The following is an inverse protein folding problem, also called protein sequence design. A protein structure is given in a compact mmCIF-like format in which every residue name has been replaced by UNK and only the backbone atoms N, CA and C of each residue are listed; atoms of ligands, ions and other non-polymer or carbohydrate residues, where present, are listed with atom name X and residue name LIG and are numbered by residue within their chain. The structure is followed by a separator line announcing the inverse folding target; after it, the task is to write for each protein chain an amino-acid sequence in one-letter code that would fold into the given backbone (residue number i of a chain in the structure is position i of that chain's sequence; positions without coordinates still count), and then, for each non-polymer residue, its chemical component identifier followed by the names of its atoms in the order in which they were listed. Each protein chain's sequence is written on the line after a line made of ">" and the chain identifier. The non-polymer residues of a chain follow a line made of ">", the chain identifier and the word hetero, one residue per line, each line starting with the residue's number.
data_IF_513721740723
#
_entry.id   IF_513721740723
#
_cell.length_a   1.000
_cell.length_b   1.000
_cell.length_c   1.000
_cell.angle_alpha   90.00
_cell.angle_beta   90.00
_cell.angle_gamma   90.00
#
_symmetry.space_group_name_H-M   'P 1'
#
loop_
_entity.id
_entity.type
_entity.pdbx_description
1 polymer ?
#
# COMPACT_ATOMS: atom_id res chain seq x y z
N UNK A 1 -41.80 23.79 -19.13
CA UNK A 1 -41.41 22.27 -18.86
C UNK A 1 -40.25 21.99 -19.05
N UNK A 2 -39.28 22.18 -17.79
CA UNK A 2 -37.89 22.10 -17.44
C UNK A 2 -38.08 20.48 -16.69
N UNK A 3 -37.24 19.72 -17.50
CA UNK A 3 -37.19 18.55 -17.32
C UNK A 3 -36.03 18.68 -16.08
N UNK A 4 -36.16 18.51 -14.59
CA UNK A 4 -35.96 17.99 -13.42
C UNK A 4 -34.56 17.04 -13.81
N UNK A 5 -33.52 17.38 -14.06
CA UNK A 5 -32.71 15.88 -14.68
C UNK A 5 -31.70 15.61 -13.47
N UNK A 6 -32.06 15.90 -12.29
CA UNK A 6 -30.59 15.97 -11.59
C UNK A 6 -31.19 14.70 -10.53
N UNK A 7 -32.27 13.88 -10.79
CA UNK A 7 -31.88 12.38 -9.60
C UNK A 7 -31.89 11.51 -10.71
N UNK A 8 -30.85 10.79 -11.28
CA UNK A 8 -30.53 9.65 -11.89
C UNK A 8 -30.79 8.56 -11.15
N UNK A 9 -32.46 7.74 -11.32
CA UNK A 9 -32.93 6.42 -10.73
C UNK A 9 -31.49 5.94 -10.50
N UNK A 10 -31.94 5.52 -9.28
CA UNK A 10 -30.87 4.16 -8.44
C UNK A 10 -30.29 3.21 -9.58
N UNK A 11 -31.37 2.42 -10.24
CA UNK A 11 -31.00 1.33 -11.26
C UNK A 11 -30.05 2.06 -12.21
N UNK A 12 -30.29 3.00 -12.76
CA UNK A 12 -29.05 3.45 -13.63
C UNK A 12 -27.54 4.21 -13.27
N UNK A 13 -27.85 4.36 -12.03
CA UNK A 13 -26.38 4.14 -11.09
C UNK A 13 -25.85 2.65 -11.02
N UNK A 14 -26.60 1.39 -10.75
CA UNK A 14 -26.38 0.57 -10.91
C UNK A 14 -25.67 -0.01 -12.14
N UNK A 15 -26.39 0.27 -13.29
CA UNK A 15 -26.19 0.05 -14.48
C UNK A 15 -24.32 0.48 -14.83
N UNK A 16 -24.56 1.80 -14.46
CA UNK A 16 -23.12 2.68 -14.84
C UNK A 16 -21.90 2.19 -14.03
N UNK A 17 -22.25 1.53 -12.47
CA UNK A 17 -21.03 0.86 -12.06
C UNK A 17 -20.92 -0.17 -12.49
N UNK A 18 -21.37 -1.05 -13.12
CA UNK A 18 -21.41 -3.11 -13.85
C UNK A 18 -20.58 -1.95 -15.01
N UNK A 19 -20.70 -1.17 -15.85
CA UNK A 19 -19.70 -0.73 -17.36
C UNK A 19 -18.83 -0.23 -16.80
N UNK A 20 -18.37 0.19 -15.54
CA UNK A 20 -17.34 1.07 -15.22
C UNK A 20 -16.51 -0.12 -14.36
N UNK A 21 -16.95 -0.90 -13.86
CA UNK A 21 -16.40 -2.04 -12.56
C UNK A 21 -15.75 -3.06 -14.20
N UNK A 22 -16.59 -3.38 -15.05
CA UNK A 22 -15.94 -4.21 -16.54
C UNK A 22 -14.66 -3.37 -17.27
N UNK A 23 -15.09 -1.63 -17.71
CA UNK A 23 -13.75 -1.44 -18.22
C UNK A 23 -12.44 -1.12 -17.16
N UNK A 24 -12.32 -1.22 -15.95
CA UNK A 24 -11.60 -1.52 -15.27
C UNK A 24 -10.60 -3.04 -14.97
N UNK A 25 -12.10 -3.87 -14.93
CA UNK A 25 -11.09 -5.49 -14.91
C UNK A 25 -10.63 -5.72 -16.21
N UNK A 26 -11.10 -5.52 -17.23
CA UNK A 26 -10.46 -5.31 -18.85
C UNK A 26 -9.31 -4.66 -18.48
N UNK A 27 -8.92 -3.71 -18.38
CA UNK A 27 -7.87 -2.94 -17.99
C UNK A 27 -7.00 -3.64 -17.35
N UNK A 28 -7.63 -4.29 -16.27
CA UNK A 28 -6.80 -5.24 -14.85
C UNK A 28 -5.87 -6.57 -16.18
N UNK A 29 -6.81 -7.06 -16.89
CA UNK A 29 -6.96 -8.42 -17.54
C UNK A 29 -5.65 -8.27 -18.52
N UNK A 30 -5.96 -7.04 -19.50
CA UNK A 30 -4.79 -6.15 -20.95
C UNK A 30 -3.55 -6.23 -20.05
N UNK A 31 -3.51 -5.40 -19.25
CA UNK A 31 -2.03 -5.08 -18.35
C UNK A 31 -1.79 -6.33 -17.66
N UNK A 32 -2.36 -7.18 -17.11
CA UNK A 32 -1.79 -8.80 -16.85
C UNK A 32 -0.94 -9.54 -17.80
N UNK A 33 -1.79 -9.64 -19.02
CA UNK A 33 -1.26 -10.29 -19.87
C UNK A 33 -0.14 -10.00 -20.52
N UNK A 34 -0.12 -8.60 -20.61
CA UNK A 34 1.22 -8.09 -21.30
C UNK A 34 2.05 -8.06 -20.05
N UNK A 35 2.29 -8.21 -18.63
CA UNK A 35 3.05 -8.24 -17.68
C UNK A 35 3.31 -9.51 -17.30
N UNK A 36 2.82 -10.71 -17.78
CA UNK A 36 2.44 -11.91 -17.73
C UNK A 36 4.10 -12.43 -19.18
N UNK A 37 3.98 -11.34 -20.12
CA UNK A 37 5.16 -11.75 -21.01
C UNK A 37 6.12 -11.32 -20.38
N UNK A 38 6.63 -10.66 -19.39
CA UNK A 38 7.28 -9.97 -18.11
C UNK A 38 8.04 -10.73 -16.81
N UNK A 39 6.98 -11.72 -17.21
CA UNK A 39 7.02 -12.27 -15.61
C UNK A 39 8.46 -12.85 -14.37
N UNK A 40 9.36 -12.91 -15.76
CA UNK A 40 10.90 -12.93 -14.99
C UNK A 40 11.57 -12.27 -14.46
N UNK A 41 11.91 -10.71 -15.15
CA UNK A 41 12.31 -9.66 -14.33
C UNK A 41 11.25 -8.82 -13.07
N UNK A 42 9.70 -9.42 -13.34
CA UNK A 42 8.99 -9.05 -12.15
C UNK A 42 9.38 -10.04 -11.06
N UNK A 43 9.40 -11.38 -11.22
CA UNK A 43 9.29 -11.99 -10.35
C UNK A 43 11.13 -11.71 -9.76
N UNK A 44 11.48 -11.54 -10.66
CA UNK A 44 13.68 -11.03 -9.98
C UNK A 44 13.30 -9.34 -9.19
N UNK A 45 12.49 -9.09 -9.72
CA UNK A 45 12.23 -7.85 -8.75
C UNK A 45 11.95 -8.12 -7.60
N UNK A 46 10.76 -8.73 -7.16
CA UNK A 46 10.34 -9.15 -5.96
C UNK A 46 10.83 -9.83 -5.12
N UNK A 47 11.95 -10.93 -5.85
CA UNK A 47 12.68 -11.76 -4.94
C UNK A 47 13.89 -10.58 -4.47
N UNK A 48 14.30 -9.88 -4.94
CA UNK A 48 15.59 -9.29 -4.51
C UNK A 48 15.86 -8.72 -3.50
N UNK A 49 14.52 -8.24 -2.66
CA UNK A 49 14.57 -8.02 -1.21
C UNK A 49 15.14 -9.31 0.12
N UNK A 50 14.40 -10.48 -0.67
CA UNK A 50 14.70 -11.57 0.11
C UNK A 50 16.28 -12.22 -0.13
N UNK A 51 16.25 -12.34 -1.00
CA UNK A 51 18.20 -12.20 -1.59
C UNK A 51 19.30 -11.34 -0.64
N UNK A 52 18.91 -10.08 -0.64
CA UNK A 52 19.49 -8.86 0.02
C UNK A 52 19.50 -9.21 1.74
N UNK A 53 18.09 -9.53 2.23
CA UNK A 53 17.83 -9.92 3.73
C UNK A 53 18.88 -11.36 3.55
N UNK A 54 18.89 -12.09 2.98
CA UNK A 54 19.74 -13.65 2.92
C UNK A 54 21.12 -13.01 3.06
N UNK A 55 21.77 -12.43 2.40
CA UNK A 55 22.74 -12.14 2.20
C UNK A 55 23.53 -11.05 3.49
N UNK A 56 22.95 -10.27 3.81
CA UNK A 56 22.94 -8.97 4.45
C UNK A 56 23.23 -10.12 6.33
N UNK A 57 22.58 -11.13 6.49
CA UNK A 57 22.73 -12.46 7.30
C UNK A 57 24.16 -12.63 7.26
N UNK A 58 24.23 -13.37 6.81
CA UNK A 58 25.16 -14.29 6.21
C UNK A 58 26.47 -13.62 6.65
N UNK A 59 26.95 -12.22 6.10
CA UNK A 59 28.02 -11.23 6.52
C UNK A 59 28.14 -10.79 7.99
N UNK A 60 27.04 -10.58 8.21
CA UNK A 60 26.23 -9.43 9.85
C UNK A 60 26.44 -10.54 10.70
N UNK A 61 25.75 -11.69 10.80
CA UNK A 61 25.72 -13.09 11.53
C UNK A 61 24.06 -12.43 12.02
N UNK A 62 23.17 -13.29 12.54
CA UNK A 62 21.82 -13.29 12.92
C UNK A 62 21.72 -12.25 14.00
N UNK A 63 21.47 -11.02 14.04
CA UNK A 63 20.82 -9.87 15.62
C UNK A 63 20.01 -10.89 16.27
N UNK A 64 19.86 -10.68 17.40
CA UNK A 64 18.87 -10.96 18.39
C UNK A 64 17.83 -10.55 18.32
N UNK A 65 16.60 -10.87 18.60
CA UNK A 65 15.46 -9.96 18.09
C UNK A 65 15.07 -8.80 18.88
N UNK A 66 16.19 -8.78 20.09
CA UNK A 66 15.66 -7.06 20.23
C UNK A 66 16.88 -6.31 19.86
N UNK A 67 17.95 -6.53 19.06
CA UNK A 67 18.96 -5.93 18.33
C UNK A 67 18.32 -5.57 17.17
N UNK A 68 17.59 -6.76 16.49
CA UNK A 68 16.77 -6.38 15.02
C UNK A 68 15.90 -5.01 15.03
N UNK A 69 14.99 -5.33 16.49
CA UNK A 69 14.14 -3.65 16.89
C UNK A 69 15.06 -2.85 17.25
N UNK A 70 15.77 -2.92 17.80
CA UNK A 70 16.62 -0.94 17.91
C UNK A 70 17.15 -0.83 16.78
N UNK A 71 18.19 -1.75 15.78
CA UNK A 71 18.33 -1.33 14.24
C UNK A 71 17.51 -0.56 13.32
N UNK A 72 15.92 -1.23 13.44
CA UNK A 72 14.75 -1.01 13.00
C UNK A 72 14.18 0.57 13.13
N UNK A 73 14.17 0.92 14.50
CA UNK A 73 14.18 1.86 15.05
C UNK A 73 14.71 3.16 14.64
N UNK A 74 16.24 2.67 14.53
CA UNK A 74 17.62 3.38 14.18
C UNK A 74 17.27 3.67 12.57
N UNK A 75 17.82 3.06 11.96
CA UNK A 75 16.94 2.92 10.49
C UNK A 75 15.78 3.85 10.14
N UNK A 76 14.56 4.13 11.00
CA UNK A 76 13.64 4.55 10.83
C UNK A 76 13.67 6.38 11.29
N UNK A 77 14.78 5.76 11.97
CA UNK A 77 15.51 7.61 12.80
C UNK A 77 16.75 8.27 11.77
N UNK A 78 16.66 7.98 10.35
CA UNK A 78 17.38 8.26 9.84
C UNK A 78 18.83 8.47 10.00
N UNK A 79 19.39 7.24 10.92
CA UNK A 79 20.45 7.51 11.70
C UNK A 79 21.72 5.97 10.80
N UNK A 80 22.81 6.13 10.51
CA UNK A 80 22.88 4.83 9.76
C UNK A 80 24.23 4.37 11.10
N UNK A 81 23.41 2.62 11.06
CA UNK A 81 23.77 1.66 12.10
C UNK A 81 25.65 1.73 12.12
N UNK A 82 26.02 2.30 12.88
CA UNK A 82 28.01 1.71 12.80
C UNK A 82 27.95 0.55 13.14
N UNK A 83 28.65 -0.30 12.35
CA UNK A 83 28.47 -1.69 12.63
C UNK A 83 29.61 -2.17 13.31
N UNK A 84 28.79 -2.45 14.51
CA UNK A 84 29.49 -2.98 15.76
C UNK A 84 30.27 -4.23 14.97
N UNK A 85 31.93 -4.43 15.83
CA UNK A 85 32.79 -5.06 15.15
C UNK A 85 32.01 -6.62 15.58
N UNK A 86 31.82 -7.31 14.04
CA UNK A 86 31.33 -8.61 14.99
C UNK A 86 32.85 -9.59 15.56
N UNK A 87 32.25 -9.76 17.14
CA UNK A 87 33.33 -11.02 17.01
C UNK A 87 33.63 -12.12 16.22
N UNK A 88 34.51 -12.74 15.67
CA UNK A 88 35.38 -13.59 14.62
C UNK A 88 34.60 -15.14 15.28
N UNK A 89 33.90 -15.18 16.77
CA UNK A 89 34.01 -16.13 17.29
C UNK A 89 32.74 -17.34 16.30
N UNK A 90 32.11 -16.75 16.07
CA UNK A 90 30.94 -17.72 15.51
C UNK A 90 30.73 -18.11 13.97
N UNK A 91 31.74 -17.42 13.14
CA UNK A 91 31.05 -18.19 11.76
C UNK A 91 31.27 -19.85 11.63
N UNK A 92 30.12 -20.32 12.16
CA UNK A 92 30.19 -21.72 11.65
C UNK A 92 29.68 -21.63 9.92
N UNK A 93 30.80 -22.50 9.40
CA UNK A 93 30.50 -22.51 7.92
C UNK A 93 29.72 -23.56 7.79
N UNK A 94 28.52 -23.27 8.04
CA UNK A 94 27.18 -24.19 7.07
C UNK A 94 26.88 -23.27 5.42
N UNK A 95 26.91 -24.00 4.77
CA UNK A 95 26.69 -23.58 3.04
C UNK A 95 25.44 -23.43 3.53
N UNK A 96 24.65 -22.00 3.83
CA UNK A 96 23.40 -21.43 3.91
C UNK A 96 22.82 -21.09 2.46
N UNK A 97 22.54 -22.44 1.85
CA UNK A 97 21.58 -22.43 0.45
C UNK A 97 20.52 -22.39 0.79
N UNK A 98 20.04 -20.82 1.48
CA UNK A 98 18.54 -20.42 2.01
C UNK A 98 18.09 -20.01 0.47
N UNK A 99 17.55 -20.78 -0.65
CA UNK A 99 17.12 -20.49 -1.60
C UNK A 99 15.22 -20.72 -1.75
N UNK A 100 14.62 -19.81 -2.57
CA UNK A 100 13.22 -19.78 -1.85
C UNK A 100 13.00 -21.24 -3.14
N UNK A 101 11.91 -22.29 -2.52
CA UNK A 101 11.96 -23.03 -2.98
C UNK A 101 10.98 -23.81 -3.60
N UNK A 102 10.51 -24.47 -4.38
CA UNK A 102 9.10 -24.44 -5.63
C UNK A 102 9.35 -26.16 -4.71
N UNK A 103 7.67 -26.12 -3.49
CA UNK A 103 7.29 -26.98 -3.46
C UNK A 103 5.89 -28.16 -4.23
N UNK A 104 5.57 -27.52 -5.51
CA UNK A 104 4.32 -28.33 -5.91
C UNK A 104 4.77 -27.66 -7.70
N UNK A 105 4.61 -28.50 -8.68
CA UNK A 105 4.49 -28.65 -9.84
C UNK A 105 4.19 -27.07 -10.51
N UNK A 106 3.38 -27.18 -10.55
CA UNK A 106 2.52 -26.03 -10.63
C UNK A 106 2.75 -24.62 -9.79
N UNK A 107 3.94 -24.36 -8.98
CA UNK A 107 3.94 -23.03 -8.05
C UNK A 107 4.07 -22.21 -9.26
N UNK A 108 4.86 -22.56 -10.31
CA UNK A 108 5.63 -21.43 -11.36
C UNK A 108 4.60 -20.75 -11.87
N UNK A 109 3.58 -21.31 -12.56
CA UNK A 109 2.82 -20.86 -13.18
C UNK A 109 2.05 -20.13 -12.26
N UNK A 110 1.00 -20.58 -10.67
CA UNK A 110 0.64 -19.66 -9.96
C UNK A 110 1.23 -18.39 -9.58
N UNK A 111 2.39 -18.19 -9.78
CA UNK A 111 3.10 -17.15 -8.92
C UNK A 111 3.82 -15.94 -10.38
N UNK A 112 3.85 -16.95 -11.91
CA UNK A 112 3.76 -16.02 -12.55
C UNK A 112 2.33 -15.31 -12.76
N UNK A 113 1.50 -15.80 -12.86
CA UNK A 113 0.34 -15.71 -12.96
C UNK A 113 -0.03 -14.09 -11.54
N UNK A 114 0.02 -14.20 -10.89
CA UNK A 114 -0.01 -13.93 -9.35
C UNK A 114 0.71 -12.41 -9.70
N UNK A 115 2.21 -13.00 -9.93
CA UNK A 115 3.01 -11.39 -9.91
C UNK A 115 2.32 -10.31 -11.60
N UNK A 116 2.05 -11.33 -12.59
CA UNK A 116 1.28 -10.73 -13.65
C UNK A 116 0.14 -9.90 -13.68
N UNK A 117 -1.10 -10.52 -12.51
CA UNK A 117 -2.17 -9.76 -12.22
C UNK A 117 -1.75 -8.48 -11.23
N UNK A 118 -0.61 -8.27 -10.33
CA UNK A 118 -0.15 -7.57 -9.56
C UNK A 118 0.22 -6.33 -10.44
N UNK A 119 1.55 -7.06 -11.86
CA UNK A 119 2.22 -6.19 -12.70
C UNK A 119 0.64 -4.99 -13.31
N UNK A 120 0.06 -6.15 -14.06
CA UNK A 120 -1.10 -5.75 -14.81
C UNK A 120 -1.99 -4.83 -13.80
N UNK A 121 -2.18 -4.93 -12.70
CA UNK A 121 -3.33 -3.69 -11.58
C UNK A 121 -2.21 -2.51 -12.01
N UNK A 122 -1.12 -2.32 -11.05
CA UNK A 122 -0.31 -1.12 -11.46
C UNK A 122 -0.48 -0.11 -12.65
N UNK A 123 0.02 -1.42 -13.73
CA UNK A 123 -0.17 -0.76 -14.80
C UNK A 123 -1.74 -0.09 -15.02
N UNK A 124 -2.61 -0.81 -14.95
CA UNK A 124 -3.96 -0.25 -15.36
C UNK A 124 -3.85 0.79 -13.75
N UNK A 125 -3.63 1.43 -13.00
CA UNK A 125 -3.97 2.09 -11.82
C UNK A 125 -4.53 3.13 -12.58
N UNK A 126 -4.09 4.30 -13.81
CA UNK A 126 -4.48 5.07 -14.43
C UNK A 126 -6.06 4.86 -14.80
N UNK A 127 -6.16 4.21 -15.54
CA UNK A 127 -7.77 3.25 -15.85
C UNK A 127 -8.61 3.19 -15.08
N UNK A 128 -8.36 2.64 -13.78
CA UNK A 128 -8.71 1.74 -12.69
C UNK A 128 -9.22 3.24 -11.56
N UNK A 129 -8.11 3.95 -11.10
CA UNK A 129 -8.71 5.15 -10.91
C UNK A 129 -9.58 6.33 -11.29
N UNK A 130 -9.28 6.02 -12.60
CA UNK A 130 -10.11 6.88 -13.63
C UNK A 130 -11.51 6.62 -13.45
N UNK A 131 -11.96 5.23 -13.56
CA UNK A 131 -13.27 4.58 -13.79
C UNK A 131 -13.57 4.75 -12.22
N UNK A 132 -12.91 4.72 -11.07
CA UNK A 132 -13.37 4.93 -9.45
C UNK A 132 -13.81 6.06 -9.27
N UNK A 133 -13.25 6.82 -9.42
CA UNK A 133 -13.53 8.54 -9.12
C UNK A 133 -14.51 9.29 -10.17
N UNK A 134 -14.90 8.30 -11.84
CA UNK A 134 -15.70 8.78 -12.41
C UNK A 134 -17.11 8.44 -12.15
N UNK A 135 -17.34 7.36 -11.31
CA UNK A 135 -18.37 6.90 -10.55
C UNK A 135 -18.46 7.77 -9.33
N UNK A 136 -17.69 8.02 -8.89
CA UNK A 136 -17.86 8.94 -7.37
C UNK A 136 -18.54 10.46 -8.01
N UNK A 137 -17.53 11.02 -8.94
CA UNK A 137 -18.14 12.50 -9.59
C UNK A 137 -19.53 12.86 -9.35
N UNK A 138 -20.36 12.12 -9.74
CA UNK A 138 -21.86 12.43 -10.09
C UNK A 138 -22.17 13.80 -8.50
N UNK A 139 -21.73 13.08 -7.28
CA UNK A 139 -21.99 13.66 -6.26
C UNK A 139 -20.98 15.12 -6.17
N UNK A 140 -19.73 15.45 -7.10
CA UNK A 140 -19.24 16.75 -7.09
C UNK A 140 -20.04 18.03 -7.68
N UNK A 141 -20.04 19.33 -7.33
CA UNK A 141 -20.81 20.26 -7.57
C UNK A 141 -19.84 20.84 -8.98
N UNK A 142 -20.54 21.44 -9.89
CA UNK A 142 -20.42 21.93 -11.60
C UNK A 142 -19.10 22.45 -11.08
N UNK A 143 -18.51 23.48 -10.56
CA UNK A 143 -17.53 24.09 -10.58
C UNK A 143 -16.26 22.71 -9.53
N UNK A 144 -16.22 22.08 -9.16
CA UNK A 144 -15.40 21.12 -8.49
C UNK A 144 -15.13 19.99 -9.56
N UNK A 145 -15.64 20.25 -10.55
CA UNK A 145 -15.04 18.59 -11.77
C UNK A 145 -14.07 19.45 -12.27
N UNK A 146 -13.18 20.18 -11.99
CA UNK A 146 -11.73 20.81 -12.49
C UNK A 146 -10.66 19.73 -11.78
N UNK A 147 -10.93 19.38 -10.37
CA UNK A 147 -10.54 18.52 -9.42
C UNK A 147 -10.30 17.19 -9.63
N UNK A 148 -10.98 17.08 -10.98
CA UNK A 148 -11.37 15.32 -11.11
C UNK A 148 -10.04 14.71 -11.28
N UNK A 149 -9.54 15.69 -12.99
CA UNK A 149 -7.99 15.03 -13.07
C UNK A 149 -6.93 15.32 -11.95
N UNK A 150 -7.04 16.32 -11.70
CA UNK A 150 -5.64 15.54 -10.10
C UNK A 150 -5.91 15.11 -9.00
N UNK A 151 -7.36 14.51 -8.90
CA UNK A 151 -7.25 13.63 -7.76
C UNK A 151 -6.89 12.06 -8.41
N UNK A 152 -7.26 12.07 -9.32
CA UNK A 152 -6.90 11.01 -10.29
C UNK A 152 -5.39 10.18 -10.50
N UNK A 153 -5.04 11.62 -10.67
CA UNK A 153 -3.49 11.52 -10.98
C UNK A 153 -2.48 11.69 -9.49
N UNK A 154 -3.53 12.31 -8.45
CA UNK A 154 -2.55 11.53 -7.09
C UNK A 154 -2.91 10.77 -6.46
N UNK A 155 -3.84 9.93 -6.83
CA UNK A 155 -4.37 8.55 -6.33
C UNK A 155 -3.46 7.17 -7.13
N UNK A 156 -3.35 7.84 -8.28
CA UNK A 156 -1.97 7.18 -8.94
C UNK A 156 -0.47 7.19 -8.29
N UNK A 157 -0.33 8.26 -8.01
CA UNK A 157 0.96 8.70 -7.04
C UNK A 157 1.12 8.17 -6.06
N UNK A 158 -0.62 8.21 -5.08
CA UNK A 158 -0.17 8.02 -3.68
C UNK A 158 -0.11 6.07 -3.48
N UNK A 159 -1.03 5.24 -4.95
CA UNK A 159 -0.97 3.76 -4.35
C UNK A 159 0.40 3.47 -5.31
N UNK A 160 1.31 4.02 -5.75
CA UNK A 160 2.36 3.70 -6.10
C UNK A 160 3.44 4.31 -5.21
N UNK A 161 2.91 4.88 -4.16
CA UNK A 161 3.99 5.39 -3.45
C UNK A 161 4.05 4.55 -2.36
N UNK A 162 3.07 4.17 -1.81
CA UNK A 162 2.92 3.16 -0.76
C UNK A 162 3.15 1.74 -1.04
N UNK A 163 3.25 1.39 -2.14
CA UNK A 163 3.62 -0.15 -2.86
C UNK A 163 5.18 0.00 -3.34
N UNK A 164 5.56 1.35 -3.11
CA UNK A 164 7.21 1.39 -3.37
C UNK A 164 7.27 1.31 -1.86
N UNK A 165 7.16 2.23 -0.69
CA UNK A 165 7.08 2.02 0.51
C UNK A 165 6.87 0.49 1.35
N UNK A 166 6.29 -0.23 0.74
CA UNK A 166 6.08 -1.60 1.05
C UNK A 166 7.25 -2.02 0.64
N UNK A 167 7.46 -2.50 -0.84
CA UNK A 167 8.52 -3.23 -0.95
C UNK A 167 10.42 -2.76 -0.78
N UNK A 168 10.14 -1.26 -0.69
CA UNK A 168 11.47 -0.80 -0.66
C UNK A 168 12.09 -0.38 1.23
N UNK A 169 10.75 -0.30 1.62
CA UNK A 169 11.49 -0.01 3.56
C UNK A 169 10.40 -1.48 4.20
N UNK A 170 9.37 -1.47 4.33
CA UNK A 170 8.68 -2.56 4.98
C UNK A 170 9.27 -3.97 4.67
N UNK A 171 9.15 -4.61 3.43
CA UNK A 171 9.60 -5.89 2.97
C UNK A 171 10.70 -5.87 3.68
N UNK A 172 12.54 -5.74 3.39
CA UNK A 172 13.57 -6.07 3.61
C UNK A 172 13.37 -5.65 5.20
N UNK A 173 12.74 -4.95 6.05
CA UNK A 173 12.88 -4.71 7.43
C UNK A 173 12.53 -5.72 7.72
N UNK A 174 10.93 -6.61 7.60
CA UNK A 174 10.14 -7.09 7.52
C UNK A 174 10.82 -9.25 7.63
N UNK A 175 11.53 -8.79 6.22
CA UNK A 175 12.25 -10.12 6.36
C UNK A 175 13.58 -10.58 7.28
N UNK A 176 14.24 -9.45 6.91
CA UNK A 176 15.24 -9.46 8.69
C UNK A 176 14.85 -9.85 9.69
N UNK A 177 13.73 -9.39 9.63
CA UNK A 177 13.40 -9.79 11.42
C UNK A 177 13.02 -11.32 11.50
N UNK A 178 12.00 -11.65 10.40
CA UNK A 178 11.65 -12.85 10.33
C UNK A 178 12.97 -14.08 10.36
N UNK A 179 13.69 -13.38 9.24
CA UNK A 179 15.20 -14.13 9.36
C UNK A 179 15.64 -14.09 10.77
N UNK A 180 15.64 -13.31 11.92
CA UNK A 180 16.42 -13.42 12.66
C UNK A 180 15.96 -13.32 13.71
N UNK A 181 14.78 -14.37 13.72
CA UNK A 181 13.91 -14.93 14.89
C UNK A 181 14.53 -16.76 14.42
N UNK A 182 14.73 -17.19 13.73
CA UNK A 182 15.05 -18.44 12.98
C UNK A 182 16.24 -18.87 13.94
N UNK A 183 16.56 -20.26 14.67
CA UNK A 183 17.31 -21.05 15.49
C UNK A 183 18.32 -20.91 14.70
N UNK A 184 19.13 -20.79 16.07
CA UNK A 184 21.08 -21.16 14.58
C UNK A 184 21.17 -22.18 14.13
N UNK A 185 20.44 -23.40 14.92
CA UNK A 185 20.88 -24.40 14.63
C UNK A 185 19.32 -25.27 13.52
N UNK A 186 18.67 -24.41 13.08
CA UNK A 186 17.80 -25.04 11.83
C UNK A 186 17.91 -23.42 10.64
N UNK A 187 17.42 -24.65 9.50
CA UNK A 187 17.43 -23.67 8.58
C UNK A 187 15.80 -23.58 8.23
N UNK A 188 14.92 -23.07 8.09
CA UNK A 188 13.87 -22.48 7.24
C UNK A 188 14.08 -22.46 5.71
N UNK A 189 12.80 -23.69 5.19
CA UNK A 189 13.02 -23.46 3.58
C UNK A 189 11.61 -22.46 3.18
N UNK A 190 11.71 -21.61 2.78
CA UNK A 190 11.27 -20.54 2.45
C UNK A 190 10.41 -21.13 0.68
N UNK A 191 9.18 -21.38 1.05
CA UNK A 191 8.06 -21.84 -0.04
C UNK A 191 7.75 -20.40 -1.14
N UNK A 192 8.24 -20.56 -2.34
CA UNK A 192 8.27 -19.15 -3.19
C UNK A 192 6.67 -18.47 -3.10
N UNK A 193 5.59 -19.50 -3.21
CA UNK A 193 4.16 -19.20 -3.04
C UNK A 193 3.74 -18.27 -1.90
N UNK A 194 4.43 -19.13 -1.19
CA UNK A 194 3.60 -18.30 -0.04
C UNK A 194 4.61 -17.18 0.11
N UNK A 195 5.97 -16.64 -0.03
CA UNK A 195 6.50 -15.85 0.29
C UNK A 195 6.07 -14.70 -0.88
N UNK A 196 5.94 -14.82 -2.17
CA UNK A 196 5.19 -13.96 -3.32
C UNK A 196 3.80 -13.61 -2.85
N UNK A 197 2.90 -14.51 -2.44
CA UNK A 197 1.40 -14.26 -1.72
C UNK A 197 1.71 -13.12 -0.71
N UNK A 198 2.63 -13.46 0.22
CA UNK A 198 2.67 -12.24 1.41
C UNK A 198 3.22 -11.14 0.75
N UNK A 199 4.52 -10.34 0.04
CA UNK A 199 5.14 -9.94 -0.72
C UNK A 199 3.82 -8.77 -1.65
N UNK A 200 3.00 -9.94 -2.12
CA UNK A 200 2.03 -9.37 -3.33
C UNK A 200 0.70 -8.63 -2.56
N UNK A 201 0.26 -9.18 -1.09
CA UNK A 201 -0.74 -8.29 -0.34
C UNK A 201 -0.33 -7.31 0.52
N UNK A 202 0.89 -7.46 0.60
CA UNK A 202 1.78 -6.03 1.84
C UNK A 202 2.06 -5.43 0.16
N UNK A 203 2.03 -5.17 -0.51
CA UNK A 203 2.34 -4.27 -1.72
C UNK A 203 0.76 -3.73 -2.03
N UNK A 204 -0.29 -4.22 -2.22
CA UNK A 204 -1.75 -3.96 -2.54
C UNK A 204 -2.10 -3.70 -1.12
N UNK A 205 -1.94 -3.80 0.04
CA UNK A 205 -2.77 -3.21 1.04
C UNK A 205 -1.86 -2.01 1.23
N UNK A 206 -0.78 -2.02 1.31
CA UNK A 206 -0.15 -0.49 1.18
C UNK A 206 -0.68 0.41 0.69
N UNK A 207 -0.63 0.00 -0.95
CA UNK A 207 -1.21 1.13 -2.18
C UNK A 207 -2.65 0.87 -1.75
N UNK A 208 -2.99 0.16 -0.99
CA UNK A 208 -5.10 0.81 -0.73
C UNK A 208 -4.65 1.64 0.23
N UNK A 209 -3.85 1.61 1.26
CA UNK A 209 -4.01 2.49 3.01
C UNK A 209 -3.63 3.89 2.51
N UNK A 210 -2.28 4.11 1.24
CA UNK A 210 -1.94 5.35 0.55
C UNK A 210 -3.00 6.24 0.05
N UNK A 211 -4.11 5.76 -0.14
CA UNK A 211 -5.43 6.49 -0.66
C UNK A 211 -6.01 6.93 0.39
N UNK A 212 -5.92 6.98 1.60
CA UNK A 212 -6.02 7.83 2.70
C UNK A 212 -6.71 9.42 2.23
N UNK A 213 -4.98 9.69 2.14
CA UNK A 213 -5.07 11.41 1.89
C UNK A 213 -5.99 11.77 0.93
N UNK A 214 -5.97 10.86 0.04
CA UNK A 214 -6.94 11.44 -1.29
C UNK A 214 -8.29 11.39 -1.12
N UNK A 215 -8.87 10.05 -0.39
CA UNK A 215 -10.47 10.02 -0.07
C UNK A 215 -10.58 11.08 1.42
N UNK A 216 -9.71 11.27 2.02
CA UNK A 216 -9.65 12.57 3.20
C UNK A 216 -10.23 13.58 2.35
N UNK A 217 -9.21 13.96 1.20
CA UNK A 217 -9.12 14.91 0.63
C UNK A 217 -10.48 15.37 -0.17
N UNK A 218 -10.81 14.44 -1.22
CA UNK A 218 -12.21 14.09 -1.63
C UNK A 218 -13.29 14.53 -0.69
N UNK A 219 -13.24 13.69 1.01
CA UNK A 219 -14.36 13.52 1.38
C UNK A 219 -14.71 15.32 2.50
N UNK A 220 -13.21 15.75 2.69
CA UNK A 220 -13.22 17.41 2.99
C UNK A 220 -13.52 18.37 2.32
N UNK A 221 -13.49 17.87 0.74
CA UNK A 221 -13.91 19.05 -0.40
C UNK A 221 -15.17 18.79 -0.02
N UNK A 222 -16.29 17.52 -0.38
CA UNK A 222 -17.36 17.23 -0.07
C UNK A 222 -18.14 18.16 1.23
N UNK A 223 -17.19 18.79 2.28
CA UNK A 223 -17.61 18.65 3.25
C UNK A 223 -18.20 18.09 4.69
N UNK A 224 -18.59 16.33 3.99
CA UNK A 224 -18.86 15.09 4.90
C UNK A 224 -17.48 15.08 6.09
N UNK A 225 -16.40 15.54 6.00
CA UNK A 225 -15.58 15.17 6.89
C UNK A 225 -14.62 16.32 7.50
N UNK A 226 -13.81 16.74 7.97
CA UNK A 226 -13.46 17.83 8.68
C UNK A 226 -12.06 17.22 9.60
N UNK A 227 -10.81 17.94 9.57
CA UNK A 227 -9.76 17.68 10.50
C UNK A 227 -10.34 17.41 11.70
N UNK A 228 -10.81 17.88 12.58
CA UNK A 228 -11.39 17.77 14.08
C UNK A 228 -12.05 16.71 14.02
N UNK A 229 -12.75 16.02 12.93
CA UNK A 229 -13.51 14.85 13.10
C UNK A 229 -12.62 13.63 12.96
N UNK A 230 -11.33 13.86 12.04
CA UNK A 230 -10.42 12.75 12.16
C UNK A 230 -9.84 12.95 12.97
N UNK A 231 -9.40 13.67 13.74
CA UNK A 231 -8.39 13.95 15.19
C UNK A 231 -9.27 13.56 16.21
N UNK A 232 -10.56 13.50 16.66
CA UNK A 232 -11.45 13.07 17.28
C UNK A 232 -11.47 11.19 17.04
N UNK A 233 -11.67 10.80 15.72
CA UNK A 233 -11.64 9.51 15.58
C UNK A 233 -10.23 8.64 15.71
N UNK A 234 -8.85 9.53 15.70
CA UNK A 234 -7.94 9.22 15.07
C UNK A 234 -7.48 7.91 16.39
N UNK A 235 -7.78 7.56 17.68
CA UNK A 235 -8.16 6.29 18.56
C UNK A 235 -8.46 4.71 17.93
N UNK A 236 -9.65 5.15 16.71
CA UNK A 236 -10.11 4.00 16.34
C UNK A 236 -9.51 3.97 14.80
N UNK A 237 -8.79 4.81 13.79
CA UNK A 237 -7.64 4.63 13.03
C UNK A 237 -6.74 4.23 13.23
N UNK A 238 -5.92 4.15 14.87
CA UNK A 238 -4.94 3.39 15.15
C UNK A 238 -5.64 2.06 15.29
N UNK A 239 -6.43 1.31 16.09
CA UNK A 239 -7.02 0.05 15.94
C UNK A 239 -7.35 -0.63 14.37
N UNK A 240 -7.74 0.31 13.78
CA UNK A 240 -8.18 -0.07 12.24
C UNK A 240 -6.82 -0.96 11.92
N UNK A 241 -5.67 0.18 11.91
CA UNK A 241 -4.47 0.13 11.59
C UNK A 241 -3.67 -1.16 12.31
N UNK A 242 -3.65 -1.40 12.94
CA UNK A 242 -3.33 -2.49 13.84
C UNK A 242 -4.48 -3.65 13.33
N UNK A 243 -5.72 -3.77 13.32
CA UNK A 243 -6.02 -4.53 12.57
C UNK A 243 -5.29 -5.00 10.97
N UNK A 244 -5.60 -4.00 10.05
CA UNK A 244 -4.73 -4.25 8.93
C UNK A 244 -3.58 -4.67 9.19
N UNK A 245 -2.48 -4.61 9.45
CA UNK A 245 -1.20 -4.72 9.88
C UNK A 245 -1.18 -6.32 10.16
N UNK A 246 -2.49 -6.73 11.61
CA UNK A 246 -2.72 -8.47 11.46
C UNK A 246 -3.33 -8.83 10.21
N UNK A 247 -3.68 -8.30 9.55
CA UNK A 247 -4.16 -9.03 7.94
C UNK A 247 -2.94 -9.69 7.16
N UNK A 248 -1.85 -8.91 7.41
CA UNK A 248 -1.09 -8.37 6.54
C UNK A 248 0.62 -9.60 6.83
N UNK A 249 0.50 -9.58 8.25
CA UNK A 249 1.62 -10.14 8.96
C UNK A 249 1.33 -11.65 9.63
N UNK A 250 2.02 -12.24 9.75
CA UNK A 250 1.86 -13.57 10.63
C UNK A 250 1.17 -13.09 11.96
N UNK A 251 0.74 -13.85 12.70
CA UNK A 251 -0.10 -13.41 14.28
C UNK A 251 0.63 -13.41 15.43
N UNK A 252 1.91 -12.15 15.13
CA UNK A 252 2.59 -12.03 16.25
C UNK A 252 3.20 -10.18 16.61
N UNK A 253 3.07 -9.94 17.68
CA UNK A 253 3.05 -8.55 18.19
C UNK A 253 4.01 -7.68 17.54
N UNK A 254 5.31 -8.18 17.42
CA UNK A 254 6.50 -7.56 16.92
C UNK A 254 6.50 -7.41 15.22
N UNK A 255 6.20 -8.32 14.93
CA UNK A 255 6.08 -7.89 13.22
C UNK A 255 4.17 -6.94 13.18
N UNK A 256 3.49 -6.98 13.70
CA UNK A 256 2.40 -6.30 13.75
C UNK A 256 2.89 -5.00 13.97
N UNK A 257 3.05 -4.43 15.28
CA UNK A 257 4.00 -3.39 15.39
C UNK A 257 4.91 -2.56 14.26
N UNK A 258 5.53 -3.59 13.92
CA UNK A 258 6.33 -2.93 12.95
C UNK A 258 6.09 -2.65 11.59
N UNK A 259 5.30 -3.52 11.05
CA UNK A 259 4.00 -2.90 10.32
C UNK A 259 3.09 -1.83 10.09
N UNK A 260 2.54 -1.64 11.63
CA UNK A 260 1.38 -0.47 11.82
C UNK A 260 2.08 0.77 11.73
N UNK A 261 3.63 0.96 12.15
CA UNK A 261 4.13 2.45 12.44
C UNK A 261 3.97 2.97 11.14
N UNK A 262 4.79 2.23 9.62
CA UNK A 262 4.92 3.31 8.45
C UNK A 262 2.95 3.36 7.51
N UNK A 263 2.35 2.70 8.14
CA UNK A 263 0.82 2.61 8.24
C UNK A 263 0.22 4.21 8.97
N UNK A 264 0.84 4.48 10.10
CA UNK A 264 0.31 5.48 10.20
C UNK A 264 0.23 7.15 10.13
N UNK A 265 1.21 6.72 9.12
CA UNK A 265 2.10 8.34 8.09
C UNK A 265 1.04 8.77 7.22
N UNK A 266 0.19 7.38 7.04
CA UNK A 266 -0.73 8.03 5.46
C UNK A 266 -2.10 8.86 6.53
N UNK A 267 -2.70 8.44 7.75
CA UNK A 267 -2.97 9.02 8.56
C UNK A 267 -2.87 10.34 8.98
N UNK A 268 -1.92 10.36 9.34
CA UNK A 268 -1.49 11.65 9.69
C UNK A 268 -1.67 12.51 8.80
N UNK A 269 -0.94 12.39 7.73
CA UNK A 269 -1.20 13.24 6.17
C UNK A 269 -2.30 13.00 6.10
N UNK A 270 -3.34 12.51 5.87
CA UNK A 270 -4.96 12.07 5.61
C UNK A 270 -5.58 13.70 6.81
N UNK A 271 -5.28 13.73 7.64
CA UNK A 271 -5.31 15.05 8.68
C UNK A 271 -4.70 16.44 7.95
N UNK A 272 -3.51 16.46 8.14
CA UNK A 272 -3.13 17.47 7.14
C UNK A 272 -4.25 18.31 5.99
N UNK A 273 -4.20 16.92 5.20
CA UNK A 273 -4.88 17.33 3.93
C UNK A 273 -6.10 18.02 3.96
N UNK A 274 -7.04 17.21 5.15
CA UNK A 274 -8.34 17.64 5.56
C UNK A 274 -8.21 19.09 5.93
N UNK A 275 -7.21 19.81 6.91
CA UNK A 275 -6.50 20.66 7.24
C UNK A 275 -6.55 22.02 6.41
N UNK A 276 -5.67 21.72 4.90
CA UNK A 276 -5.44 22.37 3.86
C UNK A 276 -6.67 22.47 3.05
N UNK A 277 -7.64 21.37 3.18
CA UNK A 277 -8.98 21.14 2.54
C UNK A 277 -10.18 22.47 2.79
N UNK A 278 -10.11 22.40 4.02
CA UNK A 278 -11.29 23.09 4.98
C UNK A 278 -10.82 24.45 4.71
N UNK A 279 -9.76 24.90 5.15
CA UNK A 279 -9.06 26.48 4.48
C UNK A 279 -9.65 26.84 3.67
N UNK A 280 -9.34 26.11 2.48
CA UNK A 280 -9.77 27.10 1.37
C UNK A 280 -11.32 27.07 0.96
N UNK A 281 -12.04 26.56 1.58
CA UNK A 281 -13.72 26.24 1.70
C UNK A 281 -14.52 27.31 2.06
N UNK A 282 -13.59 27.74 3.62
CA UNK A 282 -13.93 29.24 3.81
C UNK A 282 -13.44 30.24 3.59
N UNK A 283 -12.47 30.22 2.41
CA UNK A 283 -11.87 31.51 1.63
C UNK A 283 -12.73 31.88 0.04
N UNK A 284 -13.61 30.97 0.29
CA UNK A 284 -15.13 31.20 -1.05
C UNK A 284 -16.01 32.11 -0.28
N UNK A 285 -16.14 33.30 -0.64
CA UNK A 285 -17.32 33.76 0.11
C UNK A 285 -18.69 33.70 -0.97
N UNK A 286 -19.81 33.28 0.69
CA UNK A 286 -20.90 32.84 -0.37
C UNK A 286 -21.05 34.38 -1.34
N UNK A 287 -21.13 34.19 -2.59
CA UNK A 287 -21.51 35.21 -3.35
C UNK A 287 -23.31 35.00 -3.64
N UNK A 288 -23.88 34.48 -2.24
CA UNK A 288 -25.72 34.69 -2.56
C UNK A 288 -26.30 35.90 -1.85
N UNK A 289 -25.45 36.91 -0.90
CA UNK A 289 -25.85 37.61 0.11
C UNK A 289 -26.06 39.46 -0.55
N UNK A 290 -26.37 39.27 -2.61
CA UNK A 290 -26.23 40.28 -3.44
C UNK A 290 -27.79 40.39 -4.30
N UNK A 291 -28.42 39.89 -3.87
CA UNK A 291 -30.22 39.62 -3.91
C UNK A 291 -31.21 40.20 -3.47
N UNK A 292 -30.97 41.21 -2.74
CA UNK A 292 -31.89 41.73 -2.18
C UNK A 292 -31.34 43.50 -1.66
N UNK A 293 -31.68 44.10 -2.77
CA UNK A 293 -32.10 45.52 -2.62
C UNK A 293 -32.63 45.84 -3.92
#
# INVERSE_FOLDING_TARGET
>A
MLHDNSRMPFLDHLEELRWRILKALTSIVLGAAVCFAFSDPLLHLLTTPYEDAVHSLQEQGSPGPVEAIKRWLEEIRGRQVEEAPVEEATRSKVPYNRQLQSLKVMTWFFVSLQVALLGGLILALPVVFYQFWQFVAPGLLSTEKRLFLPIVAMSVVCFTAGAAVAHSLVLPIGLRFFLSLEPKDMTSQWAVDEYIGFVLRLIFGFGIVFEMPVVSLFLARLGVITADYLRGIRRYGVVVIFVLSAVFTPPDPLSQMMMALPLLGPYEISIWVAVIAGRRRKSEPDDDDTLDD
#
